data_IF_657384339027
#
_entry.id   IF_657384339027
#
_cell.length_a   1.000
_cell.length_b   1.000
_cell.length_c   1.000
_cell.angle_alpha   90.00
_cell.angle_beta   90.00
_cell.angle_gamma   90.00
#
_symmetry.space_group_name_H-M   'P 1'
#
loop_
_entity.id
_entity.type
_entity.pdbx_description
1 polymer ?
#
# COMPACT_ATOMS: atom_id res chain seq x y z
N UNK A 1 -21.94 14.94 -14.36
CA UNK A 1 -21.41 15.31 -13.32
C UNK A 1 -22.14 14.97 -11.76
N UNK A 2 -22.98 15.20 -11.85
CA UNK A 2 -24.31 15.08 -10.55
C UNK A 2 -24.34 13.14 -10.55
N UNK A 3 -24.10 12.50 -10.73
CA UNK A 3 -24.13 11.15 -10.87
C UNK A 3 -22.54 10.31 -10.28
N UNK A 4 -21.59 10.86 -10.59
CA UNK A 4 -19.81 11.07 -10.25
C UNK A 4 -20.58 11.67 -8.93
N UNK A 5 -20.41 12.88 -8.58
CA UNK A 5 -20.29 13.38 -7.31
C UNK A 5 -20.72 12.86 -6.02
N UNK A 6 -22.67 12.01 -6.91
CA UNK A 6 -23.50 11.48 -5.78
C UNK A 6 -22.59 10.29 -5.17
N UNK A 7 -21.82 9.59 -6.39
CA UNK A 7 -21.48 8.25 -6.55
C UNK A 7 -19.97 8.29 -5.40
N UNK A 8 -19.18 9.45 -5.60
CA UNK A 8 -18.02 9.76 -4.70
C UNK A 8 -18.17 10.34 -3.42
N UNK A 9 -19.69 10.78 -3.09
CA UNK A 9 -19.76 11.13 -2.30
C UNK A 9 -19.58 10.85 -0.95
N UNK A 10 -19.74 9.71 -0.88
CA UNK A 10 -19.51 8.41 0.45
C UNK A 10 -17.56 8.54 0.59
N UNK A 11 -17.15 9.01 0.02
CA UNK A 11 -15.42 8.94 0.36
C UNK A 11 -14.97 10.82 0.61
N UNK A 12 -15.73 11.64 -0.95
CA UNK A 12 -15.21 12.87 -0.78
C UNK A 12 -15.68 13.69 0.54
N UNK A 13 -16.92 13.15 1.18
CA UNK A 13 -17.51 14.14 1.77
C UNK A 13 -16.62 13.94 3.39
N UNK A 14 -16.25 12.49 3.92
CA UNK A 14 -15.72 12.13 4.99
C UNK A 14 -14.44 12.70 4.64
N UNK A 15 -13.72 12.61 3.91
CA UNK A 15 -12.55 13.07 3.40
C UNK A 15 -12.05 14.58 3.69
N UNK A 16 -13.68 15.28 3.42
CA UNK A 16 -13.47 16.86 3.70
C UNK A 16 -13.55 17.22 4.61
N UNK A 17 -14.42 16.72 5.49
CA UNK A 17 -14.66 17.02 7.36
C UNK A 17 -13.97 16.50 8.14
N UNK A 18 -13.27 15.79 8.04
CA UNK A 18 -11.80 14.96 8.69
C UNK A 18 -10.78 15.07 8.22
N UNK A 19 -10.66 16.36 7.06
CA UNK A 19 -9.19 16.64 6.52
C UNK A 19 -8.17 16.39 7.55
N UNK A 20 -8.26 17.55 9.05
CA UNK A 20 -7.52 17.64 9.96
C UNK A 20 -6.31 16.44 10.42
N UNK A 21 -7.14 14.68 10.20
CA UNK A 21 -6.85 13.94 10.87
C UNK A 21 -6.38 12.62 10.07
N UNK A 22 -6.29 13.28 8.78
CA UNK A 22 -5.79 12.75 7.99
C UNK A 22 -4.15 12.78 7.84
N UNK A 23 -3.17 12.02 7.25
CA UNK A 23 -2.12 12.08 7.77
C UNK A 23 -1.14 10.81 5.93
N UNK A 24 -0.55 11.04 6.03
CA UNK A 24 0.62 10.47 4.74
C UNK A 24 1.17 9.49 5.79
N UNK A 25 1.72 8.29 5.34
CA UNK A 25 2.27 7.93 6.34
C UNK A 25 4.12 8.85 6.43
N UNK A 26 4.70 8.22 7.62
CA UNK A 26 6.03 9.29 7.72
C UNK A 26 7.17 8.15 7.57
N UNK A 27 8.12 8.85 7.10
CA UNK A 27 9.81 8.28 7.16
C UNK A 27 9.43 7.65 5.63
N UNK A 28 8.46 8.09 4.90
CA UNK A 28 8.63 7.27 3.64
C UNK A 28 9.58 8.12 2.51
N UNK A 29 10.15 7.42 1.30
CA UNK A 29 10.70 8.52 0.70
C UNK A 29 10.35 9.36 0.15
N UNK A 30 10.48 10.75 -0.42
CA UNK A 30 10.31 11.61 -0.58
C UNK A 30 10.10 11.53 -2.21
N UNK A 31 10.43 10.46 -2.94
CA UNK A 31 10.32 10.35 -4.28
C UNK A 31 8.89 9.20 -4.41
N UNK A 32 8.54 8.60 -3.44
CA UNK A 32 7.14 8.13 -3.46
C UNK A 32 6.22 9.10 -3.37
N UNK A 33 6.35 10.40 -2.28
CA UNK A 33 5.28 10.81 -2.43
C UNK A 33 5.10 12.00 -3.44
N UNK A 34 6.42 12.48 -3.75
CA UNK A 34 6.68 13.53 -5.05
C UNK A 34 6.66 13.00 -6.46
N UNK A 35 6.94 11.80 -6.81
CA UNK A 35 7.04 11.32 -7.57
C UNK A 35 8.27 11.45 -8.02
N UNK A 36 8.83 10.77 -9.50
CA UNK A 36 10.00 11.11 -10.31
C UNK A 36 10.61 12.20 -10.77
N UNK A 37 9.26 12.41 -11.54
CA UNK A 37 10.34 13.82 -11.70
C UNK A 37 9.84 13.70 -13.85
N UNK A 38 9.78 14.68 -14.71
CA UNK A 38 9.73 14.87 -15.91
C UNK A 38 10.74 13.58 -16.68
N UNK A 39 11.77 14.30 -16.12
CA UNK A 39 13.26 13.85 -16.67
C UNK A 39 13.01 12.03 -16.39
N UNK A 40 13.34 11.68 -15.04
CA UNK A 40 13.02 10.11 -15.14
C UNK A 40 11.96 9.77 -15.88
N UNK A 41 11.15 9.96 -15.60
CA UNK A 41 9.84 9.45 -16.22
C UNK A 41 9.80 9.40 -18.05
N UNK A 42 10.24 10.49 -18.50
CA UNK A 42 10.40 10.84 -19.96
C UNK A 42 11.32 9.30 -20.55
N UNK A 43 12.49 9.22 -19.67
CA UNK A 43 13.54 8.50 -19.77
C UNK A 43 13.17 7.22 -19.79
N UNK A 44 12.29 6.83 -18.35
CA UNK A 44 11.52 5.75 -18.42
C UNK A 44 10.70 5.26 -19.49
N UNK A 45 9.96 6.33 -19.73
CA UNK A 45 8.97 6.26 -21.20
C UNK A 45 9.85 6.15 -22.24
N UNK A 46 10.72 6.42 -23.02
CA UNK A 46 11.20 6.44 -23.71
C UNK A 46 12.39 4.97 -24.38
N UNK A 47 12.75 4.70 -23.10
CA UNK A 47 13.16 3.02 -23.19
C UNK A 47 11.87 2.11 -23.26
N UNK A 48 11.21 2.27 -22.68
CA UNK A 48 9.91 1.28 -22.78
C UNK A 48 9.59 0.42 -21.28
N UNK A 49 10.37 1.06 -20.41
CA UNK A 49 10.37 0.63 -19.13
C UNK A 49 9.10 0.94 -18.06
N UNK A 50 8.37 1.85 -18.33
CA UNK A 50 7.20 2.32 -17.68
C UNK A 50 6.75 1.40 -18.15
N UNK A 51 5.93 0.48 -19.11
CA UNK A 51 5.22 -0.33 -19.64
C UNK A 51 5.69 -1.96 -19.25
N UNK A 52 7.27 -1.66 -19.79
CA UNK A 52 7.50 -3.38 -20.06
C UNK A 52 8.69 -3.68 -19.32
N UNK A 53 9.19 -2.91 -18.10
CA UNK A 53 10.42 -2.91 -17.70
C UNK A 53 11.51 -3.94 -17.42
N UNK A 54 12.50 -4.26 -18.37
CA UNK A 54 13.33 -4.60 -18.74
C UNK A 54 13.14 -5.65 -19.77
N UNK A 55 11.27 -5.86 -20.31
CA UNK A 55 11.40 -7.08 -21.18
C UNK A 55 10.91 -6.52 -22.47
N UNK A 56 10.70 -7.02 -23.72
CA UNK A 56 10.76 -6.84 -24.82
C UNK A 56 9.65 -6.00 -25.05
N UNK A 57 9.49 -4.76 -25.79
CA UNK A 57 8.26 -3.40 -25.51
C UNK A 57 7.97 -3.86 -26.01
N UNK A 58 6.67 -4.80 -26.20
CA UNK A 58 5.20 -4.55 -26.83
C UNK A 58 4.35 -3.66 -26.38
N UNK A 59 4.15 -3.55 -25.61
CA UNK A 59 2.95 -2.88 -24.82
C UNK A 59 3.81 -1.04 -25.05
N UNK A 60 4.97 -0.63 -25.11
CA UNK A 60 5.26 0.52 -25.26
C UNK A 60 5.28 0.69 -26.81
N UNK A 61 5.50 -0.49 -27.94
CA UNK A 61 5.59 0.06 -28.97
C UNK A 61 3.58 0.36 -29.26
N UNK A 62 2.69 -0.77 -28.77
CA UNK A 62 1.75 -0.86 -28.97
C UNK A 62 1.20 0.89 -28.67
N UNK A 63 1.62 1.53 -27.89
CA UNK A 63 1.49 2.34 -27.04
C UNK A 63 1.60 4.19 -28.03
N UNK A 64 2.75 3.81 -28.49
CA UNK A 64 3.33 4.51 -29.23
C UNK A 64 2.56 4.74 -30.58
N UNK A 65 2.20 3.28 -31.23
CA UNK A 65 1.35 3.65 -32.95
C UNK A 65 0.09 3.93 -31.83
N UNK A 66 -0.48 3.62 -30.98
CA UNK A 66 -1.54 4.34 -30.44
C UNK A 66 -1.71 5.66 -30.66
N UNK A 67 -0.81 6.54 -29.43
CA UNK A 67 -0.78 8.09 -29.73
C UNK A 67 -0.63 7.99 -31.22
N UNK A 68 0.79 7.73 -32.22
CA UNK A 68 0.25 8.00 -33.87
C UNK A 68 -0.91 7.77 -35.05
N UNK A 69 -1.56 6.36 -34.05
CA UNK A 69 -3.02 6.56 -34.88
C UNK A 69 -4.23 7.85 -33.91
N UNK A 70 -3.90 7.63 -33.01
CA UNK A 70 -4.90 8.86 -32.16
C UNK A 70 -4.86 10.39 -32.56
N UNK A 71 -3.63 10.47 -33.22
CA UNK A 71 -2.81 12.31 -33.39
C UNK A 71 -3.38 12.02 -35.49
N UNK A 72 -3.23 10.87 -36.05
CA UNK A 72 -3.61 10.31 -37.40
C UNK A 72 -5.14 10.69 -37.61
N UNK A 73 -6.29 10.43 -37.03
CA UNK A 73 -7.49 10.24 -36.78
C UNK A 73 -7.85 11.08 -35.95
N UNK A 74 -6.95 12.15 -35.74
CA UNK A 74 -7.56 13.00 -34.59
C UNK A 74 -8.73 14.28 -34.90
N UNK A 75 -9.36 13.69 -35.93
CA UNK A 75 -10.69 14.68 -36.40
C UNK A 75 -11.95 14.17 -35.61
N UNK A 76 -11.71 12.57 -34.85
CA UNK A 76 -13.10 12.25 -34.23
C UNK A 76 -12.57 12.25 -32.99
N UNK A 77 -13.26 13.09 -32.23
CA UNK A 77 -13.00 12.76 -30.26
C UNK A 77 -12.69 11.93 -30.27
N UNK A 78 -13.28 10.45 -30.49
CA UNK A 78 -12.96 9.23 -29.95
C UNK A 78 -11.63 8.75 -29.53
N UNK A 79 -11.23 9.39 -30.48
CA UNK A 79 -9.57 9.37 -30.70
C UNK A 79 -8.48 10.41 -29.49
N UNK A 80 -9.61 11.20 -29.65
CA UNK A 80 -9.00 12.69 -28.31
C UNK A 80 -9.14 11.79 -27.13
N UNK A 81 -10.27 11.18 -26.99
CA UNK A 81 -10.19 10.86 -25.49
C UNK A 81 -8.82 9.67 -24.46
N UNK A 82 -8.60 9.05 -25.69
CA UNK A 82 -7.13 8.16 -24.93
C UNK A 82 -5.92 8.59 -25.03
N UNK A 83 -5.86 9.61 -25.57
CA UNK A 83 -4.68 10.80 -25.72
C UNK A 83 -4.46 11.86 -24.45
N UNK A 84 -5.54 11.99 -24.22
CA UNK A 84 -6.21 13.30 -23.42
C UNK A 84 -5.95 12.49 -22.16
N UNK A 85 -6.53 11.17 -21.83
CA UNK A 85 -6.27 10.46 -21.04
C UNK A 85 -4.94 10.36 -20.40
N UNK A 86 -4.26 9.62 -21.25
CA UNK A 86 -2.99 9.35 -21.61
C UNK A 86 -1.91 10.61 -20.91
N UNK A 87 -2.02 11.11 -21.62
CA UNK A 87 -1.20 12.81 -21.52
C UNK A 87 -1.55 13.35 -20.38
N UNK A 88 -2.92 14.10 -20.08
CA UNK A 88 -3.32 13.92 -18.63
C UNK A 88 -2.61 13.16 -17.24
N UNK A 89 -2.69 12.08 -17.49
CA UNK A 89 -1.82 11.67 -16.33
C UNK A 89 -0.18 11.50 -16.28
N UNK A 90 0.27 11.52 -17.47
CA UNK A 90 1.26 11.40 -17.23
C UNK A 90 2.07 12.92 -16.77
N UNK A 91 1.34 13.97 -17.41
CA UNK A 91 2.14 15.57 -16.57
C UNK A 91 1.25 15.06 -15.33
N UNK A 92 0.34 14.46 -14.62
CA UNK A 92 0.35 14.35 -13.01
C UNK A 92 1.45 13.59 -12.32
N UNK A 93 1.50 12.26 -13.14
CA UNK A 93 3.00 11.57 -12.89
C UNK A 93 4.46 12.10 -12.83
N UNK A 94 4.16 12.93 -13.52
CA UNK A 94 5.58 14.30 -13.19
C UNK A 94 6.01 14.20 -11.97
N UNK A 95 4.73 14.68 -11.23
CA UNK A 95 4.27 14.99 -9.91
C UNK A 95 5.28 16.20 -9.20
N UNK A 96 5.03 16.35 -8.09
CA UNK A 96 5.49 17.41 -7.30
C UNK A 96 7.05 18.10 -7.79
N UNK A 97 8.18 16.67 -7.83
CA UNK A 97 9.64 17.06 -8.09
C UNK A 97 9.49 17.55 -9.72
N UNK A 98 8.60 17.88 -10.35
CA UNK A 98 8.45 18.60 -11.53
C UNK A 98 7.84 19.99 -11.74
N UNK A 99 6.77 19.83 -10.90
CA UNK A 99 5.46 21.07 -11.06
C UNK A 99 5.84 21.66 -9.93
N UNK A 100 6.37 20.95 -8.69
CA UNK A 100 6.65 22.36 -7.23
C UNK A 100 5.31 22.44 -6.47
N UNK A 101 5.23 24.19 -6.54
CA UNK A 101 3.62 24.22 -5.33
C UNK A 101 2.67 23.94 -6.77
N UNK A 102 2.19 24.20 -7.50
CA UNK A 102 1.47 23.83 -8.47
C UNK A 102 0.74 22.50 -8.08
N UNK A 103 1.16 22.02 -7.78
CA UNK A 103 0.67 20.31 -7.22
C UNK A 103 0.08 20.74 -5.86
N UNK A 104 0.16 21.42 -5.34
CA UNK A 104 -0.45 22.47 -3.92
C UNK A 104 -1.87 22.86 -4.39
N UNK A 105 -2.34 22.64 -5.93
CA UNK A 105 -3.68 22.96 -6.13
C UNK A 105 -4.79 22.07 -6.43
N UNK A 106 -4.35 20.94 -6.10
CA UNK A 106 -5.02 19.74 -6.43
C UNK A 106 -5.38 19.28 -4.52
N UNK A 107 -6.23 19.10 -4.16
CA UNK A 107 -6.96 18.94 -3.07
C UNK A 107 -6.55 17.81 -2.85
N UNK A 108 -5.59 17.58 -1.09
CA UNK A 108 -5.05 16.17 -0.75
C UNK A 108 -3.37 16.09 -1.58
N UNK A 109 -3.49 16.97 -2.23
CA UNK A 109 -1.79 16.79 -2.94
C UNK A 109 -0.96 16.64 -2.10
N UNK A 110 -1.07 17.41 -0.88
CA UNK A 110 0.27 16.51 0.33
C UNK A 110 0.07 15.21 1.27
N UNK A 111 -0.96 14.34 0.61
CA UNK A 111 -0.72 13.15 1.56
C UNK A 111 -0.99 12.27 0.88
N UNK A 112 -0.99 12.68 -0.60
CA UNK A 112 -1.35 11.46 -1.96
C UNK A 112 0.27 10.92 -2.41
N UNK A 113 0.33 9.92 -2.41
CA UNK A 113 1.33 9.50 -3.08
C UNK A 113 1.32 9.65 -4.16
N UNK A 114 2.19 10.30 -4.85
CA UNK A 114 1.81 10.67 -6.33
C UNK A 114 2.78 9.82 -7.47
N UNK A 115 3.49 9.01 -7.12
CA UNK A 115 4.34 7.66 -7.60
C UNK A 115 3.18 7.03 -8.15
N UNK A 116 1.99 6.66 -7.39
CA UNK A 116 0.29 5.83 -7.52
C UNK A 116 -0.23 6.19 -9.01
N UNK A 117 0.02 7.70 -9.51
CA UNK A 117 -0.52 8.15 -10.71
C UNK A 117 -0.12 7.53 -12.10
N UNK A 118 1.12 6.86 -11.63
CA UNK A 118 1.53 5.42 -12.86
C UNK A 118 0.29 4.73 -13.28
N UNK A 119 -0.61 4.30 -12.75
CA UNK A 119 -1.60 3.66 -12.48
C UNK A 119 -2.52 4.21 -13.84
N UNK A 120 -2.62 5.59 -13.70
CA UNK A 120 -3.57 6.34 -14.80
C UNK A 120 -2.76 6.37 -16.31
N UNK A 121 -1.60 6.35 -16.04
CA UNK A 121 -0.56 6.61 -17.16
C UNK A 121 -0.76 5.36 -18.04
N UNK A 122 -0.68 4.25 -17.06
CA UNK A 122 -1.05 2.42 -17.80
C UNK A 122 -2.40 2.46 -17.97
N UNK A 123 -3.51 2.92 -17.48
CA UNK A 123 -4.75 2.85 -18.13
C UNK A 123 -4.85 4.08 -19.35
N UNK A 124 -4.40 5.05 -19.25
CA UNK A 124 -4.52 5.54 -20.68
C UNK A 124 -3.67 4.88 -21.80
N UNK A 125 -2.53 4.03 -21.55
CA UNK A 125 -1.58 3.37 -22.60
C UNK A 125 -2.67 2.03 -22.94
N UNK A 126 -3.18 1.71 -21.73
CA UNK A 126 -4.47 0.52 -22.78
C UNK A 126 -4.90 0.92 -23.28
N UNK A 127 -5.64 1.86 -23.49
CA UNK A 127 -6.68 2.60 -24.43
C UNK A 127 -6.06 2.56 -25.69
N UNK A 128 -4.46 3.06 -25.54
CA UNK A 128 -3.50 3.41 -27.02
C UNK A 128 -3.26 2.37 -27.32
N UNK A 129 -2.50 1.13 -26.39
CA UNK A 129 -2.51 0.22 -27.21
C UNK A 129 -3.94 -0.54 -27.90
N UNK A 130 -4.93 -0.54 -27.32
CA UNK A 130 -6.39 -0.99 -28.10
C UNK A 130 -6.68 -0.30 -29.63
N UNK A 131 -5.94 1.17 -29.41
CA UNK A 131 -6.24 1.74 -30.69
C UNK A 131 -5.33 1.64 -31.46
N UNK A 132 -3.75 1.29 -31.45
CA UNK A 132 -3.42 0.10 -32.26
C UNK A 132 -3.28 -0.97 -32.50
N UNK A 133 -4.02 -1.34 -32.12
CA UNK A 133 -4.62 -3.27 -32.19
C UNK A 133 -5.51 -2.91 -33.46
N UNK A 134 -6.75 -2.07 -32.59
CA UNK A 134 -7.91 -1.63 -33.95
C UNK A 134 -7.96 -1.15 -35.01
N UNK A 135 -6.49 -0.24 -34.96
CA UNK A 135 -6.24 0.20 -36.78
C UNK A 135 -6.30 -1.12 -37.89
N UNK A 136 -4.94 -2.00 -37.88
CA UNK A 136 -5.13 -3.16 -38.72
C UNK A 136 -6.60 -4.10 -38.73
N UNK A 137 -7.03 -4.04 -37.56
CA UNK A 137 -8.37 -5.27 -37.62
C UNK A 137 -9.39 -4.50 -38.35
N UNK A 138 -9.97 -3.40 -38.19
CA UNK A 138 -10.68 -2.07 -39.21
C UNK A 138 -10.44 -2.37 -40.31
N UNK A 139 -8.85 -2.19 -40.25
CA UNK A 139 -9.01 -2.06 -42.18
C UNK A 139 -9.30 -3.54 -42.55
N UNK A 140 -8.51 -4.66 -41.93
CA UNK A 140 -8.34 -6.13 -42.33
C UNK A 140 -10.16 -6.06 -42.77
N UNK A 141 -10.89 -5.78 -42.01
CA UNK A 141 -12.33 -5.93 -42.45
C UNK A 141 -13.37 -5.18 -43.60
N UNK A 142 -12.57 -3.74 -43.48
CA UNK A 142 -12.94 -2.40 -44.34
C UNK A 142 -12.83 -3.61 -45.73
N UNK A 143 -11.80 -4.63 -45.90
CA UNK A 143 -11.63 -4.74 -47.52
C UNK A 143 -12.33 -6.05 -47.57
N UNK A 144 -13.81 -6.25 -47.39
CA UNK A 144 -14.73 -7.36 -47.58
C UNK A 144 -14.40 -8.53 -46.78
N UNK A 145 -14.31 -8.50 -45.80
CA UNK A 145 -14.14 -9.44 -44.83
C UNK A 145 -12.98 -11.01 -45.36
N UNK A 146 -12.15 -10.35 -45.72
CA UNK A 146 -11.24 -11.46 -46.70
C UNK A 146 -10.70 -12.56 -45.75
N UNK A 147 -10.78 -13.47 -45.75
CA UNK A 147 -10.07 -14.49 -44.59
C UNK A 147 -8.49 -13.99 -44.50
N UNK A 148 -7.58 -14.21 -45.88
CA UNK A 148 -6.04 -12.96 -45.52
C UNK A 148 -5.92 -11.95 -44.71
N UNK A 149 -6.66 -11.36 -44.92
CA UNK A 149 -6.73 -9.45 -44.17
C UNK A 149 -6.62 -10.10 -42.83
N UNK A 150 -7.64 -11.03 -42.54
CA UNK A 150 -7.98 -10.96 -41.20
C UNK A 150 -7.45 -12.02 -40.49
N UNK A 151 -6.80 -13.15 -41.18
CA UNK A 151 -6.15 -14.16 -40.37
C UNK A 151 -4.47 -13.12 -40.69
N UNK A 152 -4.05 -12.14 -41.72
CA UNK A 152 -2.81 -11.37 -41.08
C UNK A 152 -2.83 -10.64 -40.06
N UNK A 153 -4.00 -9.66 -39.78
CA UNK A 153 -4.24 -8.95 -38.20
C UNK A 153 -3.88 -9.42 -37.15
N UNK A 154 -5.02 -11.05 -37.14
CA UNK A 154 -4.73 -12.15 -36.05
C UNK A 154 -3.35 -12.19 -35.42
N UNK A 155 -2.37 -12.99 -36.61
CA UNK A 155 -0.96 -13.32 -36.77
C UNK A 155 -0.22 -11.83 -36.09
N UNK A 156 -0.31 -10.72 -36.57
CA UNK A 156 0.35 -9.76 -36.33
C UNK A 156 -0.08 -8.98 -34.94
N UNK A 157 -1.41 -9.49 -34.43
CA UNK A 157 -2.05 -9.28 -33.01
C UNK A 157 -1.06 -10.40 -32.36
N UNK A 158 -1.17 -11.55 -32.24
CA UNK A 158 -0.11 -12.80 -31.96
C UNK A 158 0.97 -12.43 -31.56
N UNK A 159 1.72 -11.82 -32.89
CA UNK A 159 3.42 -11.92 -32.98
C UNK A 159 3.58 -10.73 -31.71
N UNK A 160 2.72 -9.64 -31.70
CA UNK A 160 3.22 -8.44 -31.09
C UNK A 160 2.99 -8.94 -29.46
N UNK A 161 1.57 -9.61 -29.54
CA UNK A 161 1.32 -9.92 -27.69
C UNK A 161 2.44 -11.08 -27.67
N UNK A 162 2.97 -12.14 -28.47
CA UNK A 162 3.60 -12.53 -28.03
C UNK A 162 4.56 -13.19 -26.70
N UNK A 163 5.17 -11.86 -26.52
CA UNK A 163 6.21 -11.87 -25.71
C UNK A 163 5.68 -11.63 -24.46
N UNK A 164 4.82 -10.43 -24.60
CA UNK A 164 3.39 -10.29 -23.22
C UNK A 164 3.46 -12.00 -22.23
N UNK A 165 2.78 -12.59 -23.54
CA UNK A 165 2.18 -13.50 -22.82
C UNK A 165 3.23 -15.17 -22.42
N UNK A 166 4.29 -14.73 -23.32
CA UNK A 166 5.31 -15.98 -23.10
C UNK A 166 6.07 -15.61 -21.75
N UNK A 167 6.44 -14.07 -21.47
CA UNK A 167 6.74 -13.50 -20.26
C UNK A 167 5.73 -13.93 -19.08
N UNK A 168 4.71 -13.58 -19.08
CA UNK A 168 3.71 -13.57 -18.09
C UNK A 168 3.46 -15.36 -17.81
N UNK A 169 3.65 -16.44 -18.41
CA UNK A 169 3.47 -17.72 -18.88
C UNK A 169 5.06 -17.82 -17.87
N UNK A 170 6.08 -17.51 -17.65
CA UNK A 170 7.57 -18.18 -16.91
C UNK A 170 7.33 -17.61 -15.72
N UNK A 171 7.26 -15.90 -15.76
CA UNK A 171 6.74 -15.57 -14.10
C UNK A 171 5.80 -16.24 -13.38
N UNK A 172 4.62 -16.96 -14.02
CA UNK A 172 3.79 -17.27 -12.87
C UNK A 172 4.01 -18.87 -13.05
N UNK A 173 5.04 -19.55 -14.08
CA UNK A 173 6.00 -20.69 -13.36
C UNK A 173 7.11 -20.53 -12.39
N UNK A 174 7.95 -19.76 -12.36
CA UNK A 174 8.50 -19.72 -11.43
C UNK A 174 7.54 -19.23 -9.92
N UNK A 175 6.78 -18.46 -9.95
CA UNK A 175 5.88 -18.55 -8.85
C UNK A 175 5.51 -19.46 -8.44
N UNK A 176 4.51 -20.49 -8.75
CA UNK A 176 4.63 -21.51 -8.90
C UNK A 176 4.92 -22.22 -7.70
N UNK A 177 6.21 -22.47 -8.26
CA UNK A 177 7.36 -23.12 -6.82
C UNK A 177 7.45 -22.77 -6.08
N UNK A 178 7.85 -21.10 -5.68
CA UNK A 178 7.82 -20.41 -4.86
C UNK A 178 6.39 -20.51 -3.41
N UNK A 179 5.24 -20.38 -4.44
CA UNK A 179 4.25 -20.35 -3.86
C UNK A 179 4.11 -22.24 -3.10
N UNK A 180 4.33 -22.91 -4.20
CA UNK A 180 3.84 -24.86 -3.22
C UNK A 180 4.95 -24.88 -2.30
N UNK A 181 6.46 -24.02 -2.44
CA UNK A 181 7.56 -24.07 -1.07
C UNK A 181 6.59 -23.39 0.33
N UNK A 182 6.37 -22.02 0.10
CA UNK A 182 5.18 -22.05 0.84
C UNK A 182 4.30 -22.19 1.48
N UNK A 183 3.36 -23.16 0.71
CA UNK A 183 2.18 -23.74 1.06
C UNK A 183 2.74 -25.30 1.79
N UNK A 184 3.86 -25.87 1.65
CA UNK A 184 4.49 -27.25 2.15
C UNK A 184 4.75 -26.22 3.66
N UNK A 185 5.76 -25.55 3.84
CA UNK A 185 6.55 -24.67 5.02
C UNK A 185 4.79 -24.40 5.81
N UNK A 186 3.41 -23.83 5.42
CA UNK A 186 2.58 -23.41 6.10
C UNK A 186 1.51 -24.27 6.59
N UNK A 187 1.50 -25.76 5.84
CA UNK A 187 0.99 -27.00 6.39
C UNK A 187 2.16 -27.85 6.93
N UNK A 188 2.84 -27.36 7.32
CA UNK A 188 4.22 -28.22 8.62
C UNK A 188 3.47 -27.82 9.39
N UNK A 189 3.50 -26.70 9.82
CA UNK A 189 3.55 -25.52 10.70
C UNK A 189 2.27 -25.49 11.36
N UNK A 190 0.93 -25.80 10.30
CA UNK A 190 -0.35 -25.76 10.79
C UNK A 190 -0.94 -25.78 12.08
N UNK A 191 -0.75 -27.35 12.46
CA UNK A 191 -1.06 -27.73 13.75
C UNK A 191 -0.83 -26.67 15.22
N UNK A 192 0.55 -25.77 14.70
CA UNK A 192 0.72 -25.08 16.26
C UNK A 192 0.32 -24.08 16.03
N UNK A 193 0.05 -23.32 14.50
CA UNK A 193 -0.58 -22.11 13.97
C UNK A 193 -2.28 -22.40 14.70
N UNK A 194 -2.77 -23.39 14.70
CA UNK A 194 -3.74 -23.64 15.08
C UNK A 194 -4.03 -23.31 17.07
N UNK A 195 -3.21 -24.43 17.15
CA UNK A 195 -2.76 -24.28 18.78
C UNK A 195 -2.83 -22.97 19.15
N UNK A 196 -1.96 -22.02 18.51
CA UNK A 196 -2.09 -20.86 18.92
C UNK A 196 -3.18 -19.95 18.52
N UNK A 197 -4.32 -19.76 17.45
CA UNK A 197 -4.75 -19.49 17.63
C UNK A 197 -6.38 -19.88 18.66
N UNK A 198 -6.17 -20.80 18.34
CA UNK A 198 -7.25 -21.60 19.81
C UNK A 198 -7.27 -21.23 21.08
N UNK A 199 -5.37 -21.17 21.95
CA UNK A 199 -5.37 -20.94 22.53
C UNK A 199 -5.60 -19.40 22.68
N UNK A 200 -5.41 -18.97 21.72
CA UNK A 200 -5.57 -17.16 22.36
C UNK A 200 -6.97 -16.89 21.81
N UNK A 201 -8.12 -17.85 21.70
CA UNK A 201 -9.33 -17.46 21.56
C UNK A 201 -9.77 -17.97 22.51
N UNK A 202 -9.26 -18.75 23.05
CA UNK A 202 -9.77 -19.11 24.99
C UNK A 202 -9.47 -18.16 25.81
N UNK A 203 -8.62 -17.26 25.46
CA UNK A 203 -8.13 -16.31 26.54
C UNK A 203 -9.44 -14.95 26.62
N UNK A 204 -9.41 -14.46 28.16
CA UNK A 204 -10.16 -13.34 27.62
C UNK A 204 -9.53 -12.33 26.42
N UNK A 205 -10.74 -11.43 25.99
CA UNK A 205 -10.11 -10.42 24.85
C UNK A 205 -8.66 -9.64 25.39
N UNK A 206 -8.00 -9.25 24.04
CA UNK A 206 -6.96 -8.59 24.61
C UNK A 206 -6.08 -8.68 22.72
N UNK A 207 -5.41 -7.60 22.69
CA UNK A 207 -4.76 -7.80 21.31
C UNK A 207 -3.60 -8.27 21.32
N UNK A 208 -3.32 -8.93 20.35
CA UNK A 208 -2.20 -9.81 19.85
C UNK A 208 -0.89 -8.80 19.33
N UNK A 209 0.44 -9.06 19.80
CA UNK A 209 1.77 -8.70 18.98
C UNK A 209 2.32 -9.80 18.40
N UNK A 210 2.82 -9.96 17.34
CA UNK A 210 3.77 -10.53 16.86
C UNK A 210 4.74 -10.17 16.11
N UNK A 211 5.23 -9.27 16.22
CA UNK A 211 6.09 -8.18 15.82
C UNK A 211 5.70 -6.94 14.76
N UNK A 212 6.24 -6.06 14.76
CA UNK A 212 5.85 -5.13 13.86
C UNK A 212 6.54 -5.94 12.35
N UNK A 213 5.85 -5.53 11.12
CA UNK A 213 6.16 -5.73 9.84
C UNK A 213 6.61 -4.21 9.31
N UNK A 214 7.69 -3.65 9.30
CA UNK A 214 7.63 -2.52 9.26
C UNK A 214 7.56 -2.23 7.70
N UNK A 215 7.29 -0.66 7.13
CA UNK A 215 7.16 0.04 5.92
C UNK A 215 8.99 0.37 5.66
N UNK A 216 9.34 0.28 6.81
CA UNK A 216 10.76 0.98 6.80
C UNK A 216 11.50 0.53 8.12
N UNK A 217 12.61 0.04 7.83
CA UNK A 217 13.38 -0.20 9.07
C UNK A 217 13.74 -1.48 9.55
N UNK A 218 14.40 -2.35 9.99
CA UNK A 218 14.94 -3.65 10.51
C UNK A 218 14.12 -4.40 12.26
N UNK A 219 13.09 -5.05 11.69
CA UNK A 219 12.25 -5.37 12.85
C UNK A 219 12.25 -6.73 12.49
N UNK A 220 12.44 -7.32 13.59
CA UNK A 220 12.16 -9.06 13.82
C UNK A 220 11.06 -9.69 13.29
N UNK A 221 9.91 -8.67 13.29
CA UNK A 221 8.30 -9.52 12.88
C UNK A 221 8.41 -9.53 11.64
N UNK A 222 9.39 -9.00 10.69
CA UNK A 222 9.48 -9.71 9.22
C UNK A 222 10.12 -10.68 8.78
N UNK A 223 11.26 -11.06 9.48
CA UNK A 223 11.60 -12.53 9.78
C UNK A 223 11.06 -13.57 10.53
N UNK A 224 10.38 -12.52 11.40
CA UNK A 224 9.05 -14.19 12.17
C UNK A 224 7.97 -14.25 10.54
N UNK A 225 8.26 -15.56 10.31
CA UNK A 225 7.44 -15.63 9.05
C UNK A 225 7.19 -17.44 9.20
N UNK A 226 6.50 -17.88 8.29
CA UNK A 226 5.84 -19.15 8.30
C UNK A 226 5.70 -19.16 6.61
N UNK A 227 6.72 -20.01 6.04
CA UNK A 227 7.17 -19.85 4.46
C UNK A 227 7.46 -18.32 4.35
N UNK A 228 6.73 -17.71 3.43
CA UNK A 228 6.79 -16.55 2.98
C UNK A 228 5.70 -15.46 3.44
N UNK A 229 5.26 -15.77 4.77
CA UNK A 229 4.05 -14.89 5.04
C UNK A 229 4.25 -14.44 6.94
N UNK A 230 4.12 -13.44 7.18
CA UNK A 230 4.74 -13.10 9.00
C UNK A 230 3.21 -13.31 9.13
N UNK A 231 3.93 -13.86 10.80
CA UNK A 231 3.27 -14.60 11.98
C UNK A 231 1.99 -13.88 11.89
N UNK A 232 2.17 -12.47 12.22
CA UNK A 232 1.24 -11.58 12.63
C UNK A 232 -0.18 -11.09 11.15
N UNK A 233 0.43 -11.97 10.50
CA UNK A 233 -0.37 -11.60 9.27
C UNK A 233 -1.23 -12.14 9.05
N UNK A 234 -1.04 -14.02 9.43
CA UNK A 234 -2.01 -15.32 9.81
C UNK A 234 -2.70 -15.18 10.86
N UNK A 235 -1.96 -14.85 12.55
CA UNK A 235 -3.20 -14.22 13.03
C UNK A 235 -4.05 -13.50 12.74
N UNK A 236 -4.00 -11.98 12.12
CA UNK A 236 -4.74 -11.44 12.05
C UNK A 236 -6.05 -12.02 10.45
N UNK A 237 -5.51 -12.10 9.75
CA UNK A 237 -6.40 -13.40 8.78
C UNK A 237 -7.25 -14.43 9.55
N UNK A 238 -6.91 -14.56 10.78
CA UNK A 238 -8.02 -15.65 11.48
C UNK A 238 -8.83 -15.04 12.35
N UNK A 239 -8.95 -13.75 12.19
CA UNK A 239 -9.56 -12.87 12.94
C UNK A 239 -9.57 -12.53 14.39
N UNK A 240 -8.06 -12.71 14.86
CA UNK A 240 -7.48 -11.85 15.86
C UNK A 240 -7.58 -10.57 15.78
N UNK A 241 -7.47 -9.58 16.76
CA UNK A 241 -7.20 -8.22 17.16
C UNK A 241 -5.28 -8.42 17.15
N UNK A 242 -4.84 -7.85 16.14
CA UNK A 242 -3.37 -7.62 16.17
C UNK A 242 -2.90 -6.64 15.75
N UNK A 243 -2.11 -6.06 16.66
CA UNK A 243 -1.29 -4.84 16.18
C UNK A 243 0.05 -5.29 15.41
N UNK A 244 -0.59 -4.10 14.44
CA UNK A 244 0.40 -3.87 13.14
C UNK A 244 0.42 -2.52 12.53
N UNK A 245 1.15 -2.52 12.13
CA UNK A 245 1.24 -1.02 10.95
C UNK A 245 0.82 -1.19 9.80
N UNK A 246 0.27 -2.49 9.07
CA UNK A 246 0.09 -2.81 8.16
C UNK A 246 -1.30 -2.49 7.12
N UNK A 247 -2.03 -1.93 8.43
CA UNK A 247 -3.98 -2.16 8.61
C UNK A 247 -4.23 -0.43 8.04
N UNK A 248 -3.65 0.45 9.04
CA UNK A 248 -3.94 1.80 9.35
C UNK A 248 -2.72 2.98 9.01
N UNK A 249 -3.01 3.21 7.93
CA UNK A 249 -1.80 4.42 7.12
C UNK A 249 -2.21 5.95 6.79
N UNK A 250 -3.31 6.20 7.17
CA UNK A 250 -4.15 7.21 6.74
C UNK A 250 -5.15 8.09 7.92
N UNK A 251 -4.43 7.73 9.12
CA UNK A 251 -4.62 8.27 10.45
C UNK A 251 -3.68 8.88 11.27
N UNK A 252 -3.94 10.30 11.60
CA UNK A 252 -2.64 10.89 12.47
C UNK A 252 -2.06 9.83 13.54
N UNK A 253 -2.59 9.25 14.34
CA UNK A 253 -2.30 8.43 15.28
C UNK A 253 -1.39 7.40 14.48
N UNK A 254 -1.66 6.83 13.63
CA UNK A 254 -0.80 5.64 12.50
C UNK A 254 0.55 5.59 12.47
N UNK A 255 1.21 7.23 12.77
CA UNK A 255 2.48 7.54 12.24
C UNK A 255 3.49 6.90 13.62
N UNK A 256 2.51 6.89 14.84
CA UNK A 256 2.69 7.09 16.34
C UNK A 256 2.91 5.42 16.62
N UNK A 257 2.35 4.32 15.72
CA UNK A 257 2.67 2.78 15.73
C UNK A 257 4.05 2.43 15.13
N UNK A 258 4.46 3.18 14.35
CA UNK A 258 5.94 3.07 13.98
C UNK A 258 6.98 3.19 14.95
N UNK A 259 6.89 3.92 15.65
CA UNK A 259 7.43 4.21 16.93
C UNK A 259 7.87 3.43 18.26
N UNK A 260 6.94 2.53 18.19
CA UNK A 260 6.46 1.45 19.30
C UNK A 260 7.73 0.59 19.86
N UNK A 261 7.62 1.03 21.24
CA UNK A 261 9.13 0.69 21.94
C UNK A 261 8.96 -0.78 22.54
N UNK A 262 9.17 -1.94 21.90
CA UNK A 262 8.81 -3.26 22.54
C UNK A 262 9.32 -3.40 23.74
N UNK A 263 10.52 -2.39 24.25
CA UNK A 263 11.14 -2.24 25.64
C UNK A 263 9.98 -2.01 26.97
N UNK A 264 8.64 -1.12 26.36
CA UNK A 264 8.15 -0.33 27.15
C UNK A 264 6.96 -0.69 27.67
N UNK A 265 6.55 -1.15 29.00
CA UNK A 265 5.89 -2.09 29.69
C UNK A 265 4.74 -1.21 29.78
N UNK A 266 4.41 0.62 29.38
CA UNK A 266 3.95 1.72 29.30
C UNK A 266 3.10 1.67 28.01
N UNK A 267 3.91 1.31 26.70
CA UNK A 267 3.33 1.31 25.64
C UNK A 267 2.44 0.11 25.38
N UNK A 268 2.91 -1.36 25.58
CA UNK A 268 2.11 -2.22 25.58
C UNK A 268 0.70 -2.34 26.58
N UNK A 269 0.37 -1.02 27.52
CA UNK A 269 -0.66 -0.91 28.31
C UNK A 269 -1.81 -0.06 27.22
N UNK A 270 -0.70 0.91 26.79
CA UNK A 270 -1.06 2.15 26.07
C UNK A 270 -2.23 1.68 24.55
N UNK A 271 -1.25 0.66 24.04
CA UNK A 271 -1.94 0.05 23.01
C UNK A 271 -2.97 -1.30 23.22
N UNK A 272 -3.01 -1.65 24.26
CA UNK A 272 -4.05 -2.62 25.37
C UNK A 272 -3.24 -3.68 24.27
N UNK A 273 -1.87 -4.59 24.02
CA UNK A 273 -1.31 -5.24 23.58
C UNK A 273 -1.30 -6.33 24.96
N UNK A 274 -2.01 -7.17 24.82
CA UNK A 274 -1.95 -8.53 26.14
C UNK A 274 -1.24 -9.66 25.92
N UNK A 275 -1.02 -10.38 24.58
CA UNK A 275 -0.43 -11.28 23.96
C UNK A 275 0.46 -11.10 23.05
N UNK A 276 1.58 -11.52 23.48
CA UNK A 276 2.81 -11.46 21.99
C UNK A 276 3.08 -13.09 22.10
N UNK A 277 3.21 -13.26 20.83
CA UNK A 277 3.28 -14.27 20.25
C UNK A 277 4.94 -14.60 19.63
N UNK A 278 6.24 -14.88 19.92
CA UNK A 278 7.25 -14.97 19.30
C UNK A 278 7.93 -16.12 18.91
N UNK A 279 9.22 -15.97 18.17
CA UNK A 279 9.91 -17.26 17.66
C UNK A 279 10.39 -18.15 19.66
N UNK A 280 11.01 -18.84 19.15
CA UNK A 280 11.20 -19.68 20.46
C UNK A 280 12.50 -19.00 20.88
N UNK A 281 12.92 -19.49 21.98
CA UNK A 281 14.35 -18.51 22.91
C UNK A 281 14.69 -16.96 22.59
N UNK A 282 13.36 -16.49 22.05
CA UNK A 282 13.21 -15.26 21.91
C UNK A 282 13.84 -14.55 23.38
N UNK A 283 14.57 -13.19 23.82
CA UNK A 283 14.76 -12.61 25.24
C UNK A 283 13.45 -11.70 25.12
N UNK A 284 12.58 -12.03 26.26
CA UNK A 284 11.60 -10.89 26.52
C UNK A 284 11.90 -9.82 27.77
N UNK A 285 11.15 -8.93 27.52
CA UNK A 285 11.28 -8.03 29.05
C UNK A 285 10.69 -8.50 29.81
N UNK A 286 11.35 -8.28 31.27
CA UNK A 286 10.76 -8.81 32.38
C UNK A 286 9.45 -8.68 32.92
N UNK A 287 8.76 -7.73 32.81
CA UNK A 287 7.35 -7.78 32.57
C UNK A 287 5.99 -8.73 31.82
N UNK A 288 6.61 -9.32 31.04
CA UNK A 288 6.31 -10.28 30.39
C UNK A 288 5.96 -11.39 30.84
N UNK A 289 4.62 -12.22 31.23
CA UNK A 289 4.27 -13.55 31.55
C UNK A 289 4.60 -14.89 31.03
N UNK A 290 5.14 -15.22 31.00
CA UNK A 290 5.49 -16.97 29.60
C UNK A 290 4.01 -17.53 29.84
N UNK A 291 3.19 -17.58 28.84
CA UNK A 291 1.82 -18.19 28.85
C UNK A 291 1.93 -20.06 28.64
N UNK A 292 2.43 -20.41 27.16
CA UNK A 292 2.68 -21.50 26.61
C UNK A 292 4.01 -21.24 25.78
N UNK A 293 4.32 -22.63 25.28
CA UNK A 293 5.18 -23.14 24.82
C UNK A 293 4.28 -23.78 23.30
N UNK A 294 4.45 -23.14 21.96
CA UNK A 294 3.85 -24.27 21.18
C UNK A 294 5.02 -24.17 19.87
N UNK A 295 5.49 -25.47 19.33
CA UNK A 295 6.60 -25.62 18.43
C UNK A 295 7.50 -24.87 19.09
N UNK A 296 7.87 -24.22 17.78
CA UNK A 296 8.94 -22.94 17.73
C UNK A 296 8.21 -21.35 18.46
N UNK A 297 7.29 -21.64 18.66
CA UNK A 297 6.52 -20.24 19.32
C UNK A 297 6.32 -20.43 20.83
N UNK A 298 6.53 -19.15 20.95
CA UNK A 298 6.28 -18.63 22.58
C UNK A 298 5.05 -17.77 22.79
N UNK A 299 4.41 -17.04 23.72
CA UNK A 299 3.18 -16.87 23.87
C UNK A 299 3.74 -16.43 25.51
N UNK A 300 3.49 -15.24 25.82
CA UNK A 300 3.59 -14.12 27.20
C UNK A 300 1.91 -13.38 27.00
N UNK A 301 2.09 -13.31 28.20
CA UNK A 301 0.57 -12.13 28.72
C UNK A 301 1.75 -11.40 29.33
N UNK A 302 1.05 -10.25 28.71
CA UNK A 302 1.03 -8.51 29.52
C UNK A 302 0.02 -7.90 30.20
N UNK A 303 0.27 -7.49 31.24
CA UNK A 303 -0.44 -6.89 32.17
C UNK A 303 -1.56 -5.89 31.54
N UNK A 304 -2.08 -5.28 30.78
CA UNK A 304 -3.07 -4.39 31.14
C UNK A 304 -4.24 -3.59 31.16
N UNK A 305 -4.53 -2.28 32.03
CA UNK A 305 -5.61 -1.86 31.96
C UNK A 305 -6.73 -2.12 30.82
N UNK A 306 -6.81 -1.91 29.79
CA UNK A 306 -7.51 -2.47 28.62
C UNK A 306 -7.82 -1.02 27.32
N UNK A 307 -8.97 -1.26 27.24
CA UNK A 307 -9.24 0.01 25.83
C UNK A 307 -9.32 1.22 26.70
N UNK A 308 -9.70 1.45 27.82
CA UNK A 308 -9.63 2.58 28.90
C UNK A 308 -9.56 2.90 30.04
N UNK A 309 -8.92 3.32 30.31
CA UNK A 309 -8.36 4.05 31.29
C UNK A 309 -8.22 5.62 32.01
N UNK A 310 -8.18 5.76 33.32
CA UNK A 310 -7.99 7.02 34.18
C UNK A 310 -7.17 7.86 33.91
N UNK A 311 -6.88 8.55 33.04
CA UNK A 311 -5.76 10.07 32.67
C UNK A 311 -5.52 10.96 33.46
N UNK A 312 -4.47 11.69 33.38
CA UNK A 312 -4.67 13.05 34.09
C UNK A 312 -4.59 13.68 32.71
N UNK A 313 -5.07 14.75 32.44
CA UNK A 313 -5.02 15.65 31.53
C UNK A 313 -4.81 17.11 31.81
N UNK A 314 -3.74 17.44 31.67
CA UNK A 314 -2.96 18.98 32.39
C UNK A 314 -2.30 19.38 31.41
N UNK A 315 -1.98 18.49 29.85
CA UNK A 315 -1.24 18.98 29.18
C UNK A 315 -2.01 19.62 28.00
N UNK A 316 -1.61 19.96 27.17
CA UNK A 316 -2.51 20.67 25.86
C UNK A 316 -1.17 20.45 24.65
N UNK A 317 -1.67 20.13 23.45
CA UNK A 317 -1.07 20.02 22.35
C UNK A 317 -1.92 20.79 21.46
N UNK A 318 -1.54 21.78 20.96
CA UNK A 318 -1.91 22.80 20.24
C UNK A 318 -1.00 23.04 18.96
N UNK A 319 -0.76 22.59 17.57
CA UNK A 319 0.16 22.58 16.66
C UNK A 319 -1.02 21.88 15.07
N UNK A 320 0.06 22.12 14.39
CA UNK A 320 -0.41 21.84 13.06
C UNK A 320 -0.40 20.00 12.76
N UNK A 321 -1.02 19.20 11.44
CA UNK A 321 -0.95 17.87 11.56
C UNK A 321 0.65 17.88 10.94
N UNK A 322 1.54 18.56 10.62
CA UNK A 322 3.06 18.31 10.51
C UNK A 322 3.61 17.82 11.73
N UNK A 323 3.82 18.65 12.88
CA UNK A 323 4.25 19.06 14.25
C UNK A 323 3.77 17.42 15.33
N UNK A 324 2.30 17.28 14.48
CA UNK A 324 1.42 16.22 15.40
C UNK A 324 2.82 14.89 16.12
N UNK A 325 3.75 13.98 14.85
CA UNK A 325 4.23 12.87 15.01
C UNK A 325 5.44 13.08 15.64
N UNK A 326 5.92 14.35 15.91
CA UNK A 326 7.18 14.68 16.59
C UNK A 326 6.82 14.98 17.83
N UNK A 327 5.60 15.39 18.42
CA UNK A 327 4.95 15.76 19.57
C UNK A 327 4.76 14.13 20.22
N UNK A 328 3.96 13.82 19.65
CA UNK A 328 3.52 12.59 19.67
C UNK A 328 4.10 11.61 20.06
N UNK A 329 5.74 11.07 19.36
CA UNK A 329 6.64 10.45 19.84
C UNK A 329 7.57 10.96 20.37
N UNK A 330 7.59 12.26 21.06
CA UNK A 330 8.40 12.79 22.23
C UNK A 330 7.71 12.53 23.63
N UNK A 331 6.43 12.66 23.55
CA UNK A 331 4.94 12.25 24.60
C UNK A 331 5.50 10.54 24.63
N UNK A 332 5.56 9.64 23.90
CA UNK A 332 5.82 8.49 24.08
C UNK A 332 6.74 7.87 24.81
N UNK A 333 8.37 8.66 23.95
CA UNK A 333 9.46 8.09 24.54
C UNK A 333 9.63 8.99 26.10
N UNK A 334 8.95 10.13 26.40
CA UNK A 334 9.15 11.01 27.63
C UNK A 334 8.63 9.87 29.14
N UNK A 335 8.75 10.37 29.88
CA UNK A 335 8.56 9.97 31.57
C UNK A 335 6.77 10.05 31.45
N UNK A 336 6.13 11.17 30.74
CA UNK A 336 4.53 11.24 30.56
C UNK A 336 3.30 9.81 30.61
N UNK A 337 4.27 9.18 30.33
CA UNK A 337 2.97 8.00 29.26
C UNK A 337 3.00 7.15 31.05
N UNK A 338 3.93 6.84 31.77
CA UNK A 338 4.22 5.94 32.87
C UNK A 338 3.33 7.22 34.02
N UNK A 339 3.71 8.72 34.09
CA UNK A 339 2.96 9.04 34.85
C UNK A 339 1.24 9.25 34.90
N UNK A 340 0.60 8.75 33.50
CA UNK A 340 -0.63 8.50 32.89
C UNK A 340 -0.86 10.16 32.46
N UNK A 341 -0.06 10.86 32.26
CA UNK A 341 -0.36 12.57 31.66
C UNK A 341 -0.42 12.52 30.22
N UNK A 342 -1.73 12.37 29.97
CA UNK A 342 -2.42 12.14 28.64
C UNK A 342 -2.09 14.01 27.63
N UNK A 343 -1.44 14.11 27.23
CA UNK A 343 -1.79 15.54 26.14
C UNK A 343 -3.31 16.20 25.85
N UNK A 344 -3.87 16.83 25.84
CA UNK A 344 -5.46 17.40 25.10
C UNK A 344 -4.81 17.03 23.65
N UNK A 345 -5.07 16.82 22.38
CA UNK A 345 -4.56 17.22 21.28
C UNK A 345 -5.58 18.20 20.28
N UNK A 346 -5.30 19.07 19.72
CA UNK A 346 -5.69 20.24 19.10
C UNK A 346 -4.87 20.65 17.89
N UNK A 347 -5.74 20.18 16.70
CA UNK A 347 -4.95 20.15 15.51
C UNK A 347 -5.52 21.66 14.39
N UNK A 348 -5.22 21.90 14.47
CA UNK A 348 -5.17 23.37 13.16
C UNK A 348 -6.17 24.17 14.06
N UNK A 349 -6.80 24.08 15.29
CA UNK A 349 -7.71 24.69 16.33
C UNK A 349 -8.86 23.75 16.46
N UNK A 350 -8.78 22.50 15.78
CA UNK A 350 -9.78 21.48 16.18
C UNK A 350 -9.66 20.78 16.98
N UNK A 351 -10.53 20.35 18.15
CA UNK A 351 -10.33 19.32 19.64
C UNK A 351 -10.67 18.07 18.76
N UNK A 352 -9.44 17.29 18.71
CA UNK A 352 -9.29 16.03 18.74
C UNK A 352 -9.74 14.65 19.48
#
# INVERSE_FOLDING_TARGET
LVCVLLATMYFTVPLSLDNEYFSGVEGVDQVVLDSFGHQVVLETLAKGDLFDLGRFPSLSILAAFGVAGCLFFRSSIRYMVPLVLFFAWLLLFFGRSTWGPVMDLLPLSQDVYMHRFIGGVHLGGIFLAAVALALPWRWAVSRGNNGLYVAGALVLTLLVLSPVYIERRSYLADKAVEKQENQMAQQAEQADIDEIIDTLKGLPPGKVFAGLTPEAGDRWGLRYQIGGTPVAQLLGAAGLDVFSTTLHTYSLPSNVVVSFDETSAGQYDLFSIRYVVVPANSQMPGFMTPLKNIGRHQLYQVQTTGYFDLVGSGLSFDGGKSDYSSAANSWLAGGLLGAKLHPQVSIDGSPG
#
